data_IF_257258236889
#
_entry.id   IF_257258236889
#
_cell.length_a   1.000
_cell.length_b   1.000
_cell.length_c   1.000
_cell.angle_alpha   90.00
_cell.angle_beta   90.00
_cell.angle_gamma   90.00
#
_symmetry.space_group_name_H-M   'P 1'
#
loop_
_entity.id
_entity.type
_entity.pdbx_description
1 polymer ?
#
# COMPACT_ATOMS: atom_id res chain seq x y z
N UNK A 1 20.11 29.61 83.76
CA UNK A 1 20.34 28.45 82.94
C UNK A 1 21.45 28.67 82.15
N UNK A 2 22.73 27.65 81.86
CA UNK A 2 23.54 27.68 80.92
C UNK A 2 23.15 27.45 80.05
N UNK A 3 23.03 28.01 78.73
CA UNK A 3 22.41 26.99 78.08
C UNK A 3 23.43 25.82 77.28
N UNK A 4 23.01 24.89 77.34
CA UNK A 4 23.51 23.50 76.19
C UNK A 4 24.83 24.50 75.24
N UNK A 5 25.57 23.80 75.14
CA UNK A 5 26.84 24.58 74.02
C UNK A 5 26.40 23.66 72.50
N UNK A 6 27.01 24.39 71.48
CA UNK A 6 26.05 23.94 69.97
C UNK A 6 26.50 22.47 70.08
N UNK A 7 27.72 22.45 70.25
CA UNK A 7 28.31 20.83 70.40
C UNK A 7 27.66 19.52 70.78
N UNK A 8 27.10 20.17 72.24
CA UNK A 8 26.53 19.09 73.29
C UNK A 8 25.09 19.01 72.71
N UNK A 9 24.74 19.84 71.44
CA UNK A 9 23.09 19.59 70.87
C UNK A 9 23.55 18.79 69.59
N UNK A 10 24.46 18.67 69.12
CA UNK A 10 24.75 17.82 67.71
C UNK A 10 24.08 16.61 67.81
N UNK A 11 24.15 15.54 68.59
CA UNK A 11 23.66 14.34 68.76
C UNK A 11 21.60 14.42 68.87
N UNK A 12 21.43 15.37 69.65
CA UNK A 12 19.80 15.64 69.84
C UNK A 12 19.85 15.73 67.95
N UNK A 13 20.39 16.52 67.26
CA UNK A 13 19.90 17.22 66.23
C UNK A 13 20.30 16.15 64.76
N UNK A 14 21.20 14.94 65.10
CA UNK A 14 21.09 13.82 64.29
C UNK A 14 19.78 12.75 64.14
N UNK A 15 20.02 12.77 65.85
CA UNK A 15 18.60 11.42 65.41
C UNK A 15 17.46 12.37 65.10
N UNK A 16 16.92 13.54 65.62
CA UNK A 16 15.73 14.45 64.80
C UNK A 16 16.15 14.05 63.57
N UNK A 17 17.12 14.50 62.78
CA UNK A 17 16.96 14.36 61.45
C UNK A 17 16.79 13.30 60.61
N UNK A 18 17.22 11.87 61.75
CA UNK A 18 17.10 10.36 61.63
C UNK A 18 15.65 9.93 61.42
N UNK A 19 14.85 10.54 62.95
CA UNK A 19 13.75 9.95 62.42
C UNK A 19 12.93 11.10 61.43
N UNK A 20 12.98 12.53 61.46
CA UNK A 20 12.54 12.55 59.80
C UNK A 20 12.96 12.29 58.95
N UNK A 21 13.78 11.43 58.43
CA UNK A 21 14.55 10.43 57.23
C UNK A 21 13.48 9.36 57.60
N UNK A 22 13.33 8.99 58.67
CA UNK A 22 12.58 7.82 58.38
C UNK A 22 10.86 7.56 58.64
N UNK A 23 10.33 8.81 58.80
CA UNK A 23 8.93 9.39 57.91
C UNK A 23 8.93 9.71 57.16
N UNK A 24 9.83 10.28 56.35
CA UNK A 24 9.68 10.65 54.85
C UNK A 24 9.89 9.18 53.91
N UNK A 25 10.81 8.17 54.52
CA UNK A 25 10.92 6.99 53.92
C UNK A 25 9.47 6.26 54.29
N UNK A 26 9.02 6.18 55.28
CA UNK A 26 7.75 5.65 55.81
C UNK A 26 6.47 6.40 54.67
N UNK A 27 6.65 7.55 54.47
CA UNK A 27 5.40 8.37 53.68
C UNK A 27 5.62 8.18 52.38
N UNK A 28 6.85 7.36 51.75
CA UNK A 28 7.07 7.76 49.99
C UNK A 28 6.33 5.94 50.24
N UNK A 29 6.74 5.20 50.65
CA UNK A 29 6.13 3.74 51.09
C UNK A 29 5.04 3.58 51.12
N UNK A 30 4.62 4.33 51.76
CA UNK A 30 2.63 4.08 52.46
C UNK A 30 2.17 4.71 51.17
N UNK A 31 2.85 5.54 50.63
CA UNK A 31 1.96 6.65 49.10
C UNK A 31 1.85 5.53 47.71
N UNK A 32 3.27 4.87 47.78
CA UNK A 32 3.22 4.00 47.16
C UNK A 32 2.47 2.31 47.22
N UNK A 33 2.08 2.19 48.32
CA UNK A 33 1.05 1.08 48.31
C UNK A 33 -0.22 1.79 48.36
N UNK A 34 -0.27 2.98 48.80
CA UNK A 34 -1.74 3.12 48.74
C UNK A 34 -2.54 3.26 47.34
N UNK A 35 -1.50 4.02 46.39
CA UNK A 35 -1.66 3.44 45.21
C UNK A 35 -2.23 2.83 44.46
N UNK A 36 -2.37 1.50 45.10
CA UNK A 36 -3.68 0.84 43.92
C UNK A 36 -2.84 -0.04 43.27
N UNK A 37 -1.42 -1.15 43.83
CA UNK A 37 -1.31 -2.30 43.35
C UNK A 37 -1.30 -3.29 44.08
N UNK A 38 -1.55 -4.55 44.46
CA UNK A 38 -1.59 -5.17 45.79
C UNK A 38 0.25 -5.87 46.17
N UNK A 39 0.96 -5.39 44.56
CA UNK A 39 2.39 -5.37 44.59
C UNK A 39 2.97 -4.40 44.35
N UNK A 40 3.33 -3.87 45.53
CA UNK A 40 4.40 -2.34 45.07
C UNK A 40 5.45 -2.99 44.56
N UNK A 41 5.59 -2.90 43.01
CA UNK A 41 6.09 -2.98 42.06
C UNK A 41 7.25 -1.54 42.30
N UNK A 42 8.28 -1.85 42.48
CA UNK A 42 9.57 -1.40 42.63
C UNK A 42 9.95 -1.11 41.34
N UNK A 43 8.99 -0.92 40.11
CA UNK A 43 9.57 -0.53 38.93
C UNK A 43 9.46 0.55 38.13
N UNK A 44 10.46 0.96 37.47
CA UNK A 44 10.75 2.64 37.00
C UNK A 44 9.74 2.71 35.79
N UNK A 45 9.00 3.39 35.91
CA UNK A 45 8.06 3.80 34.58
C UNK A 45 8.50 4.43 33.80
N UNK A 46 8.23 4.95 32.52
CA UNK A 46 8.62 5.81 31.63
C UNK A 46 8.26 7.20 31.81
N UNK A 47 7.20 7.32 33.34
CA UNK A 47 6.76 9.11 33.08
C UNK A 47 8.13 9.59 34.26
N UNK A 48 7.91 10.90 33.69
CA UNK A 48 8.78 11.81 34.61
C UNK A 48 10.14 11.43 35.84
N UNK A 49 11.09 11.27 35.91
CA UNK A 49 11.88 11.29 37.02
C UNK A 49 11.64 11.24 38.45
N UNK A 50 11.35 12.35 38.40
CA UNK A 50 10.64 12.84 39.66
C UNK A 50 9.26 12.88 40.36
N UNK A 51 8.77 11.53 39.59
CA UNK A 51 7.57 10.60 39.90
C UNK A 51 8.20 9.56 40.49
N UNK A 52 9.22 8.84 40.38
CA UNK A 52 10.56 7.54 40.49
C UNK A 52 10.46 7.44 42.09
N UNK A 53 9.67 6.41 42.97
CA UNK A 53 9.92 6.19 44.33
C UNK A 53 11.45 6.05 44.53
N UNK A 54 11.86 5.34 43.56
CA UNK A 54 13.56 4.59 43.74
C UNK A 54 14.15 5.45 43.65
N UNK A 55 13.93 6.91 42.66
CA UNK A 55 14.89 7.94 42.28
C UNK A 55 15.46 8.40 44.28
N UNK A 56 14.31 8.87 44.36
CA UNK A 56 13.93 9.46 45.64
C UNK A 56 14.45 8.55 47.15
N UNK A 57 14.15 7.53 46.86
CA UNK A 57 14.96 6.13 47.59
C UNK A 57 16.43 5.96 48.15
N UNK A 58 16.94 5.86 46.71
CA UNK A 58 18.42 6.06 46.26
C UNK A 58 19.02 7.21 46.76
N UNK A 59 18.10 8.38 46.73
CA UNK A 59 19.07 9.52 47.78
C UNK A 59 18.88 10.02 48.30
N UNK A 60 18.10 9.08 49.31
CA UNK A 60 17.16 9.70 50.75
C UNK A 60 17.79 8.85 51.88
N UNK A 61 17.60 7.46 51.27
CA UNK A 61 18.08 6.34 52.06
C UNK A 61 19.57 6.32 52.32
N UNK A 62 20.81 6.65 52.02
CA UNK A 62 22.02 7.05 52.23
C UNK A 62 22.28 8.33 53.18
N UNK A 63 21.29 9.07 53.14
CA UNK A 63 20.97 10.39 53.72
C UNK A 63 20.65 10.12 55.43
N UNK A 64 19.66 9.16 55.65
CA UNK A 64 19.12 8.63 56.77
C UNK A 64 20.05 7.98 57.41
N UNK A 65 20.98 6.80 56.72
CA UNK A 65 21.93 6.09 57.41
C UNK A 65 23.48 6.99 58.03
N UNK A 66 23.53 7.96 56.72
CA UNK A 66 24.51 8.95 57.30
C UNK A 66 24.23 9.50 58.98
N UNK A 67 22.98 10.34 58.73
CA UNK A 67 22.80 10.86 59.72
C UNK A 67 22.87 9.94 61.46
N UNK A 68 21.89 8.39 60.95
CA UNK A 68 22.25 7.41 61.59
C UNK A 68 23.10 6.96 62.76
N UNK A 69 24.52 6.83 61.86
CA UNK A 69 25.76 6.79 62.31
C UNK A 69 26.61 7.39 62.40
N UNK A 70 26.81 8.95 62.01
CA UNK A 70 27.38 9.61 62.66
C UNK A 70 26.30 10.74 63.95
N UNK A 71 25.53 10.33 64.43
CA UNK A 71 24.91 10.18 65.99
C UNK A 71 25.71 9.29 66.91
N UNK A 72 26.13 8.07 66.73
CA UNK A 72 27.29 7.06 67.33
C UNK A 72 28.58 7.61 67.40
N UNK A 73 29.02 8.57 65.92
CA UNK A 73 30.53 8.95 66.41
C UNK A 73 30.60 9.88 67.28
N UNK A 74 29.47 11.14 67.13
CA UNK A 74 29.39 11.97 68.00
C UNK A 74 29.33 11.70 69.74
N UNK A 75 28.31 10.74 69.81
CA UNK A 75 28.46 10.21 71.04
C UNK A 75 29.69 9.42 71.63
N UNK A 76 30.10 9.06 70.50
CA UNK A 76 31.56 8.65 71.15
C UNK A 76 32.66 9.37 71.26
N UNK A 77 32.45 10.58 70.75
CA UNK A 77 33.99 11.45 70.52
C UNK A 77 34.01 12.82 70.46
N UNK A 78 34.95 13.39 71.01
CA UNK A 78 34.64 15.04 71.62
C UNK A 78 35.42 15.20 70.34
N UNK A 79 34.34 15.80 69.58
CA UNK A 79 34.46 16.57 67.67
C UNK A 79 33.62 17.76 68.61
N UNK A 80 35.30 18.86 68.09
CA UNK A 80 34.95 20.33 68.54
C UNK A 80 34.78 21.36 66.99
N UNK A 81 34.01 22.51 67.17
CA UNK A 81 33.70 23.24 66.17
C UNK A 81 35.44 23.95 66.01
N UNK A 82 36.86 23.41 65.78
CA UNK A 82 37.95 23.98 65.57
C UNK A 82 38.55 23.42 64.66
N UNK A 83 39.52 23.51 64.09
CA UNK A 83 40.43 22.95 63.03
C UNK A 83 41.36 21.75 63.65
N UNK A 84 41.46 21.09 64.81
CA UNK A 84 41.38 20.02 65.19
C UNK A 84 40.50 18.91 65.15
N UNK A 85 38.81 19.76 65.43
CA UNK A 85 37.59 18.75 65.79
C UNK A 85 37.04 18.56 64.27
N UNK A 86 37.73 19.34 63.33
CA UNK A 86 37.46 19.18 61.74
C UNK A 86 38.06 18.14 61.38
N UNK A 87 39.48 18.04 61.94
CA UNK A 87 40.34 16.56 61.34
C UNK A 87 39.50 15.32 62.20
N UNK A 88 39.47 15.71 63.29
CA UNK A 88 39.03 14.68 64.16
C UNK A 88 37.54 13.69 63.48
N UNK A 89 36.66 15.14 62.98
CA UNK A 89 35.32 14.62 62.92
C UNK A 89 35.53 13.64 61.13
N UNK A 90 36.62 14.34 60.31
CA UNK A 90 36.80 13.75 58.58
C UNK A 90 37.66 12.07 59.38
N UNK A 91 38.38 12.27 60.24
CA UNK A 91 39.09 10.63 60.74
C UNK A 91 38.06 9.22 60.96
N UNK A 92 37.36 10.30 61.82
CA UNK A 92 36.64 9.38 62.64
C UNK A 92 35.02 9.14 61.68
N UNK A 93 34.55 10.20 61.20
CA UNK A 93 33.16 9.68 59.99
C UNK A 93 33.42 9.43 58.36
N UNK A 94 34.83 8.58 58.67
CA UNK A 94 34.54 8.09 57.37
C UNK A 94 33.79 7.08 56.76
N UNK A 95 33.23 6.36 57.43
CA UNK A 95 31.95 5.11 57.47
C UNK A 95 30.49 5.97 56.89
N UNK A 96 30.22 6.89 57.84
CA UNK A 96 29.40 7.79 57.66
C UNK A 96 29.34 8.44 56.29
N UNK A 97 30.34 9.52 56.17
CA UNK A 97 30.49 9.41 54.91
C UNK A 97 30.77 9.49 53.77
N UNK A 98 31.24 8.00 53.55
CA UNK A 98 31.48 6.72 53.11
C UNK A 98 29.50 6.13 52.53
N UNK A 99 28.70 6.07 53.19
CA UNK A 99 27.45 5.73 53.13
C UNK A 99 27.14 7.75 52.34
N UNK A 100 27.18 8.15 52.91
CA UNK A 100 26.79 9.84 52.15
C UNK A 100 26.94 9.75 50.66
N UNK A 101 28.42 9.08 50.22
CA UNK A 101 28.60 8.94 48.90
C UNK A 101 28.01 8.69 47.77
N UNK A 102 27.15 7.20 48.55
CA UNK A 102 26.07 6.75 47.80
C UNK A 102 24.77 7.60 47.19
N UNK A 103 24.69 8.02 48.16
CA UNK A 103 23.42 9.31 47.66
C UNK A 103 23.46 9.12 45.99
N UNK A 104 24.69 10.28 45.59
CA UNK A 104 25.07 10.68 44.45
C UNK A 104 24.94 9.86 43.26
N UNK A 105 25.64 8.38 43.80
CA UNK A 105 26.25 7.22 42.91
C UNK A 105 24.42 6.61 41.97
N UNK A 106 23.87 6.27 43.58
CA UNK A 106 22.42 5.69 43.51
C UNK A 106 21.51 6.57 42.59
N UNK A 107 21.37 7.76 42.75
CA UNK A 107 20.51 8.93 42.34
C UNK A 107 21.04 8.52 40.29
N UNK A 108 22.25 8.63 39.88
CA UNK A 108 22.96 8.40 38.88
C UNK A 108 22.42 7.18 37.94
N UNK A 109 22.22 6.46 38.86
CA UNK A 109 21.98 4.27 38.30
C UNK A 109 20.61 4.61 37.86
N UNK A 110 19.74 5.06 39.29
CA UNK A 110 18.00 4.79 38.90
C UNK A 110 18.44 6.00 37.65
N UNK A 111 18.80 7.24 37.22
CA UNK A 111 18.35 8.21 36.21
C UNK A 111 18.98 7.07 35.18
N UNK A 112 19.98 6.42 34.93
CA UNK A 112 20.73 6.05 33.77
C UNK A 112 19.20 5.08 33.46
N UNK A 113 18.93 4.03 34.16
CA UNK A 113 17.81 3.24 34.11
C UNK A 113 16.72 3.76 33.53
N UNK A 114 16.12 4.66 33.98
CA UNK A 114 14.79 5.42 33.33
C UNK A 114 15.15 5.95 32.19
N UNK A 115 16.32 6.24 31.58
CA UNK A 115 16.50 6.62 30.24
C UNK A 115 16.39 5.67 29.71
N UNK A 116 16.83 4.97 29.60
CA UNK A 116 16.88 3.27 28.94
C UNK A 116 15.27 2.29 29.03
N UNK A 117 14.56 2.99 29.69
CA UNK A 117 13.31 2.44 30.08
C UNK A 117 12.34 4.02 28.94
N UNK A 118 12.47 5.24 29.05
CA UNK A 118 11.99 6.19 28.24
C UNK A 118 12.74 6.04 26.95
N UNK A 119 13.75 5.21 26.72
CA UNK A 119 13.70 5.00 25.10
C UNK A 119 13.61 4.03 24.61
N UNK A 120 13.20 2.63 25.32
CA UNK A 120 12.84 1.69 24.76
C UNK A 120 11.26 1.66 24.31
N UNK A 121 10.38 2.63 25.35
CA UNK A 121 9.13 3.11 24.91
C UNK A 121 8.94 4.21 23.92
N UNK A 122 9.85 4.88 23.68
CA UNK A 122 9.88 5.75 22.36
C UNK A 122 10.47 4.71 21.22
N UNK A 123 11.00 4.27 21.21
CA UNK A 123 11.59 3.08 20.36
C UNK A 123 10.04 2.07 19.54
N UNK A 124 9.34 1.57 20.90
CA UNK A 124 7.99 1.22 20.30
C UNK A 124 7.24 2.16 19.82
N UNK A 125 7.01 3.20 20.27
CA UNK A 125 5.99 3.99 20.01
C UNK A 125 6.12 4.38 18.55
N UNK A 126 7.28 4.77 18.10
CA UNK A 126 8.38 5.17 16.87
C UNK A 126 7.81 4.08 15.65
N UNK A 127 8.25 2.85 16.22
CA UNK A 127 8.10 1.79 15.18
C UNK A 127 6.34 1.33 15.38
N UNK A 128 5.74 1.57 15.89
CA UNK A 128 4.05 1.56 15.45
C UNK A 128 3.66 2.64 14.64
N UNK A 129 4.26 3.94 14.82
CA UNK A 129 3.99 4.91 14.26
C UNK A 129 4.66 5.07 12.59
N UNK A 130 5.66 4.08 12.30
CA UNK A 130 6.71 3.77 10.89
C UNK A 130 5.59 2.83 10.56
N UNK A 131 5.44 1.88 11.05
CA UNK A 131 4.06 0.58 10.53
C UNK A 131 3.25 1.35 9.72
N UNK A 132 2.27 1.85 10.66
CA UNK A 132 1.39 2.70 10.27
C UNK A 132 1.51 3.75 8.88
N UNK A 133 2.77 4.78 8.98
CA UNK A 133 3.28 5.53 7.97
C UNK A 133 3.49 4.44 6.83
N UNK A 134 3.93 3.91 6.64
CA UNK A 134 4.62 3.28 5.75
C UNK A 134 3.11 2.56 4.90
N UNK A 135 2.09 1.92 5.95
CA UNK A 135 1.09 1.48 4.72
C UNK A 135 0.27 2.80 3.87
N UNK A 136 0.18 4.06 5.09
CA UNK A 136 -0.71 5.05 4.29
C UNK A 136 0.35 5.74 3.16
N UNK A 137 1.94 5.37 3.07
CA UNK A 137 2.54 6.04 2.20
C UNK A 137 1.95 5.47 1.17
N UNK A 138 2.42 4.28 1.06
CA UNK A 138 1.79 3.12 0.20
C UNK A 138 1.28 3.05 -0.22
N UNK A 139 -0.19 3.19 0.48
CA UNK A 139 -1.94 2.77 -0.36
C UNK A 139 -2.34 4.02 -0.83
N UNK A 140 -1.47 5.45 -0.18
CA UNK A 140 -1.88 6.53 -0.86
C UNK A 140 -1.13 6.50 -2.40
N UNK A 141 -0.08 6.55 -2.41
CA UNK A 141 0.94 6.58 -3.89
C UNK A 141 0.32 5.98 -4.99
N UNK A 142 -0.26 4.37 -4.83
CA UNK A 142 -0.68 3.54 -5.81
C UNK A 142 -2.14 3.60 -5.82
N UNK A 143 -2.83 4.38 -5.02
CA UNK A 143 -4.24 5.15 -5.33
C UNK A 143 -4.21 6.19 -5.80
N UNK A 144 -3.03 7.07 -6.23
CA UNK A 144 -2.70 8.41 -6.89
C UNK A 144 -2.89 8.24 -7.81
N UNK A 145 -1.72 6.99 -8.22
CA UNK A 145 -1.41 6.72 -9.76
C UNK A 145 -2.36 5.60 -10.21
N UNK A 146 -3.31 4.84 -9.60
CA UNK A 146 -4.72 4.11 -9.93
C UNK A 146 -5.51 5.30 -10.63
N UNK A 147 -5.89 6.73 -10.33
CA UNK A 147 -6.56 7.53 -10.68
C UNK A 147 -5.96 8.30 -12.11
N UNK A 148 -4.92 8.51 -11.93
CA UNK A 148 -3.75 8.79 -13.37
C UNK A 148 -3.89 8.11 -14.26
N UNK A 149 -4.95 6.91 -14.41
CA UNK A 149 -4.88 5.76 -15.50
C UNK A 149 -6.10 6.62 -16.24
N UNK A 150 -5.95 7.42 -16.87
CA UNK A 150 -7.30 7.87 -17.94
C UNK A 150 -6.40 8.22 -19.08
N UNK A 151 -6.55 6.95 -20.22
CA UNK A 151 -6.05 7.87 -21.39
C UNK A 151 -7.62 7.57 -22.43
N UNK A 152 -7.37 8.49 -23.28
CA UNK A 152 -8.55 8.60 -24.34
C UNK A 152 -7.52 8.16 -25.71
N UNK A 153 -8.00 6.58 -26.23
CA UNK A 153 -7.88 6.36 -27.15
C UNK A 153 -9.07 6.27 -28.54
N UNK A 154 -7.94 6.89 -29.64
CA UNK A 154 -9.35 7.02 -31.31
C UNK A 154 -9.41 8.48 -31.19
N UNK A 155 -9.80 8.74 -32.38
CA UNK A 155 -10.07 10.12 -32.93
C UNK A 155 -11.00 10.80 -32.65
N UNK A 156 -10.88 12.51 -32.58
CA UNK A 156 -10.85 13.26 -31.40
C UNK A 156 -12.16 13.43 -30.69
N UNK A 157 -13.76 12.54 -31.30
CA UNK A 157 -14.64 13.10 -30.56
C UNK A 157 -15.57 11.87 -29.71
N UNK A 158 -14.64 10.50 -30.20
CA UNK A 158 -15.60 9.36 -29.56
C UNK A 158 -14.67 7.95 -29.58
N UNK A 159 -13.34 8.54 -28.52
CA UNK A 159 -12.21 7.69 -28.15
C UNK A 159 -12.93 6.76 -27.00
N UNK A 160 -12.55 5.87 -26.72
CA UNK A 160 -12.73 4.43 -25.90
C UNK A 160 -11.47 5.28 -24.51
N UNK A 161 -12.16 5.12 -23.52
CA UNK A 161 -11.35 5.56 -22.21
C UNK A 161 -11.27 4.68 -21.23
N UNK A 162 -10.66 4.16 -20.80
CA UNK A 162 -10.14 3.18 -19.88
C UNK A 162 -10.03 3.78 -18.42
N UNK A 163 -10.58 3.55 -17.21
CA UNK A 163 -10.34 4.34 -15.84
C UNK A 163 -10.44 3.41 -14.45
N UNK A 164 -9.92 3.66 -13.66
CA UNK A 164 -10.14 3.00 -12.65
C UNK A 164 -11.42 3.35 -11.50
N UNK A 165 -12.17 2.44 -11.66
CA UNK A 165 -13.60 2.71 -10.86
C UNK A 165 -13.44 2.90 -9.43
N UNK A 166 -12.45 1.92 -9.18
CA UNK A 166 -12.27 1.88 -7.54
C UNK A 166 -10.90 1.52 -7.33
N UNK A 167 -10.00 2.48 -7.28
CA UNK A 167 -8.93 1.90 -6.88
C UNK A 167 -8.56 1.42 -5.07
N UNK A 168 -9.31 1.51 -4.41
CA UNK A 168 -9.52 0.98 -2.94
C UNK A 168 -9.36 -0.14 -3.17
N UNK A 169 -10.42 -0.60 -4.21
CA UNK A 169 -11.24 -2.57 -3.95
C UNK A 169 -10.31 -3.11 -4.44
N UNK A 170 -9.51 -2.15 -5.89
CA UNK A 170 -8.00 -2.95 -6.84
C UNK A 170 -7.06 -2.98 -5.76
N UNK A 171 -6.70 -2.06 -4.55
CA UNK A 171 -5.49 -2.23 -3.75
C UNK A 171 -5.66 -2.93 -3.14
N UNK A 172 -7.25 -3.58 -2.39
CA UNK A 172 -6.97 -4.46 -1.46
C UNK A 172 -7.08 -5.94 -2.57
N UNK A 173 -7.58 -6.17 -3.19
CA UNK A 173 -7.20 -7.41 -4.00
C UNK A 173 -5.78 -7.99 -4.35
N UNK A 174 -4.74 -6.39 -4.78
CA UNK A 174 -3.37 -6.62 -5.31
C UNK A 174 -2.46 -7.36 -3.80
N UNK A 175 -2.58 -6.02 -2.90
CA UNK A 175 -1.94 -6.10 -1.58
C UNK A 175 -2.87 -6.43 -0.19
N UNK A 176 -3.56 -7.59 -0.62
CA UNK A 176 -4.59 -8.23 0.44
C UNK A 176 -4.01 -8.28 2.08
N UNK A 177 -2.97 -8.53 2.16
CA UNK A 177 -1.64 -8.84 3.42
C UNK A 177 -1.12 -6.95 4.18
N UNK A 178 -1.10 -6.04 3.67
CA UNK A 178 -1.06 -4.85 4.07
C UNK A 178 -2.31 -4.35 4.40
N UNK A 179 -1.55 -3.61 5.51
CA UNK A 179 -2.91 -3.52 6.67
C UNK A 179 -2.06 -2.23 7.90
N UNK A 180 -2.86 -1.43 8.06
CA UNK A 180 -2.65 -0.58 9.22
C UNK A 180 -1.69 -1.56 10.59
N UNK A 181 -1.94 -2.25 10.85
CA UNK A 181 -1.33 -2.80 12.20
C UNK A 181 -0.31 -3.42 11.85
N UNK A 182 0.16 -4.03 10.76
CA UNK A 182 1.14 -4.69 10.05
C UNK A 182 1.88 -4.14 8.90
N UNK A 183 1.31 -3.05 8.44
CA UNK A 183 2.10 -2.00 7.78
C UNK A 183 2.27 -2.73 6.09
N UNK A 184 3.02 -1.70 5.17
CA UNK A 184 2.67 -2.37 4.04
C UNK A 184 3.58 -3.94 3.94
N UNK A 185 3.41 -4.50 2.81
CA UNK A 185 3.59 -5.99 2.34
C UNK A 185 2.93 -5.70 0.93
N UNK A 186 4.51 -5.62 -0.02
CA UNK A 186 4.35 -5.57 -1.18
C UNK A 186 4.09 -6.71 -2.03
N UNK A 187 3.68 -8.05 -1.38
CA UNK A 187 3.76 -8.86 -2.14
C UNK A 187 2.19 -9.31 -2.50
N UNK A 188 2.41 -9.30 -3.63
CA UNK A 188 0.78 -9.37 -4.33
C UNK A 188 0.25 -10.80 -4.30
N UNK A 189 -0.81 -10.54 -3.88
CA UNK A 189 -2.04 -11.53 -3.85
C UNK A 189 -1.72 -12.42 -5.38
N UNK A 190 -1.36 -14.02 -4.57
CA UNK A 190 -1.83 -15.45 -5.35
C UNK A 190 -2.86 -15.14 -6.38
N UNK A 191 -3.99 -15.10 -5.43
CA UNK A 191 -5.61 -15.05 -5.80
C UNK A 191 -5.50 -13.98 -7.17
N UNK A 192 -4.96 -12.79 -7.41
CA UNK A 192 -4.93 -11.66 -8.17
C UNK A 192 -4.09 -11.82 -9.29
N UNK A 193 -2.90 -12.58 -8.95
CA UNK A 193 -2.46 -13.43 -10.55
C UNK A 193 -2.57 -14.38 -10.88
N UNK A 194 -3.46 -15.32 -10.18
CA UNK A 194 -4.26 -16.59 -10.89
C UNK A 194 -5.41 -15.79 -11.81
N UNK A 195 -6.03 -15.04 -11.09
CA UNK A 195 -7.44 -14.80 -11.98
C UNK A 195 -6.68 -13.64 -13.02
N UNK A 196 -5.95 -12.85 -13.33
CA UNK A 196 -5.30 -12.35 -14.15
C UNK A 196 -4.87 -13.52 -14.85
N UNK A 197 -3.96 -14.07 -15.11
CA UNK A 197 -3.48 -15.04 -16.21
C UNK A 197 -5.20 -16.24 -16.55
N UNK A 198 -5.62 -16.31 -15.83
CA UNK A 198 -6.65 -17.04 -15.84
C UNK A 198 -7.51 -16.03 -17.17
N UNK A 199 -7.74 -14.98 -17.00
CA UNK A 199 -8.52 -14.31 -17.79
C UNK A 199 -7.82 -13.90 -19.44
N UNK A 200 -6.30 -13.31 -18.89
CA UNK A 200 -5.91 -13.54 -20.47
C UNK A 200 -5.85 -14.79 -21.00
N UNK A 201 -5.61 -16.30 -20.34
CA UNK A 201 -5.97 -17.11 -21.19
C UNK A 201 -7.20 -17.55 -21.78
N UNK A 202 -8.26 -17.17 -21.50
CA UNK A 202 -9.55 -17.22 -21.93
C UNK A 202 -9.52 -16.10 -23.13
N UNK A 203 -9.27 -14.82 -22.62
CA UNK A 203 -9.10 -13.90 -23.68
C UNK A 203 -7.93 -14.12 -25.43
N UNK A 204 -7.05 -14.92 -24.79
CA UNK A 204 -5.55 -15.25 -25.81
C UNK A 204 -6.59 -16.58 -26.70
N UNK A 205 -7.98 -17.57 -26.18
CA UNK A 205 -8.24 -18.91 -26.43
C UNK A 205 -9.23 -18.15 -27.65
N UNK A 206 -9.94 -17.65 -27.30
CA UNK A 206 -11.16 -16.94 -28.02
C UNK A 206 -10.68 -15.67 -29.13
N UNK A 207 -9.56 -15.36 -28.90
CA UNK A 207 -9.38 -14.26 -30.18
C UNK A 207 -8.26 -14.84 -30.94
N UNK A 208 -7.76 -16.46 -30.84
CA UNK A 208 -6.94 -17.10 -31.36
C UNK A 208 -8.07 -17.94 -32.10
N UNK A 209 -9.08 -17.77 -31.85
CA UNK A 209 -10.41 -18.69 -32.30
C UNK A 209 -11.47 -17.85 -33.35
N UNK A 210 -11.15 -16.53 -33.39
CA UNK A 210 -12.10 -15.60 -34.30
C UNK A 210 -11.19 -15.04 -35.47
N UNK A 211 -9.59 -14.90 -35.21
CA UNK A 211 -8.80 -15.07 -36.37
C UNK A 211 -8.53 -16.16 -37.11
N UNK A 212 -8.61 -17.16 -36.06
CA UNK A 212 -8.51 -18.80 -37.18
C UNK A 212 -9.87 -18.62 -37.71
N UNK A 213 -11.14 -18.78 -38.02
CA UNK A 213 -12.08 -18.36 -38.48
C UNK A 213 -12.31 -17.51 -39.28
N UNK A 214 -11.55 -16.55 -39.43
CA UNK A 214 -11.35 -15.33 -40.16
C UNK A 214 -10.32 -16.09 -41.92
N UNK A 215 -9.54 -16.28 -40.94
CA UNK A 215 -8.39 -17.15 -42.31
C UNK A 215 -8.96 -17.94 -42.97
N UNK A 216 -9.91 -19.15 -42.46
CA UNK A 216 -10.63 -20.07 -43.19
C UNK A 216 -11.48 -19.73 -44.13
N UNK A 217 -11.66 -18.42 -44.08
CA UNK A 217 -12.82 -17.82 -44.56
C UNK A 217 -14.07 -18.60 -45.60
N UNK A 218 -14.45 -19.01 -44.34
CA UNK A 218 -15.95 -20.52 -43.98
C UNK A 218 -16.92 -19.36 -43.38
N UNK A 219 -17.59 -18.16 -43.86
CA UNK A 219 -18.14 -17.21 -43.64
C UNK A 219 -19.86 -18.24 -43.75
N UNK A 220 -19.85 -19.52 -43.70
CA UNK A 220 -21.10 -20.06 -44.16
C UNK A 220 -22.03 -19.92 -43.06
N UNK A 221 -22.22 -18.89 -41.98
CA UNK A 221 -23.35 -18.03 -41.48
C UNK A 221 -22.86 -17.08 -40.34
N UNK A 222 -22.81 -15.91 -40.90
CA UNK A 222 -22.81 -14.37 -40.05
C UNK A 222 -23.07 -14.59 -39.00
N UNK A 223 -24.04 -15.37 -38.42
CA UNK A 223 -24.45 -15.40 -37.26
C UNK A 223 -23.31 -15.94 -35.84
N UNK A 224 -22.81 -17.00 -36.55
CA UNK A 224 -21.88 -17.72 -35.53
C UNK A 224 -20.30 -16.96 -35.50
N UNK A 225 -20.12 -15.90 -36.50
CA UNK A 225 -19.13 -14.40 -35.93
C UNK A 225 -19.54 -14.08 -35.13
N UNK A 226 -20.46 -13.27 -35.42
CA UNK A 226 -21.45 -12.38 -34.15
C UNK A 226 -21.15 -12.93 -32.77
N UNK A 227 -21.55 -14.18 -32.78
CA UNK A 227 -21.60 -14.78 -31.41
C UNK A 227 -20.56 -14.35 -30.95
N UNK A 228 -19.52 -15.28 -31.88
CA UNK A 228 -18.26 -15.38 -31.01
C UNK A 228 -17.43 -14.16 -30.22
N UNK A 229 -17.14 -12.78 -31.38
CA UNK A 229 -17.35 -11.79 -31.11
C UNK A 229 -18.36 -11.09 -30.06
N UNK A 230 -19.09 -11.46 -29.88
CA UNK A 230 -20.11 -11.43 -28.48
C UNK A 230 -19.76 -12.10 -27.41
N UNK A 231 -19.20 -13.78 -27.30
CA UNK A 231 -18.66 -13.44 -26.11
C UNK A 231 -17.40 -13.21 -25.76
N UNK A 232 -16.27 -12.83 -26.97
CA UNK A 232 -14.91 -11.86 -26.83
C UNK A 232 -15.60 -10.67 -25.63
N UNK A 233 -16.61 -10.05 -26.19
CA UNK A 233 -16.94 -8.98 -25.81
C UNK A 233 -17.19 -8.94 -23.66
N UNK A 234 -17.97 -10.18 -23.98
CA UNK A 234 -18.65 -10.38 -22.56
C UNK A 234 -17.37 -10.93 -21.56
N UNK A 235 -16.57 -11.56 -22.43
CA UNK A 235 -15.26 -11.93 -21.43
C UNK A 235 -14.55 -11.18 -21.15
N UNK A 236 -14.29 -9.86 -22.23
CA UNK A 236 -13.45 -8.32 -21.44
C UNK A 236 -14.10 -7.80 -20.47
N UNK A 237 -15.73 -7.90 -20.68
CA UNK A 237 -16.34 -6.93 -19.88
C UNK A 237 -16.15 -7.58 -18.21
N UNK A 238 -16.76 -8.87 -18.05
CA UNK A 238 -16.36 -9.52 -16.63
C UNK A 238 -14.70 -9.32 -16.20
N UNK A 239 -13.44 -9.44 -17.19
CA UNK A 239 -12.39 -8.81 -16.90
C UNK A 239 -12.17 -7.40 -16.27
N UNK A 240 -12.49 -6.69 -16.92
CA UNK A 240 -12.64 -5.10 -16.81
C UNK A 240 -13.28 -4.75 -15.31
N UNK A 241 -14.27 -5.44 -14.97
CA UNK A 241 -15.01 -5.21 -13.72
C UNK A 241 -14.45 -6.36 -12.70
N UNK A 242 -13.84 -7.30 -12.55
CA UNK A 242 -12.78 -8.08 -11.96
C UNK A 242 -11.71 -6.88 -11.51
N UNK A 243 -11.41 -6.29 -12.42
CA UNK A 243 -10.19 -5.22 -12.06
C UNK A 243 -9.96 -3.94 -11.94
N UNK A 244 -11.84 -3.43 -11.66
CA UNK A 244 -12.65 -2.46 -11.39
C UNK A 244 -11.96 -1.26 -12.50
N UNK A 245 -12.03 -1.75 -13.58
CA UNK A 245 -11.58 -1.30 -14.64
C UNK A 245 -12.99 -0.90 -15.43
N UNK A 246 -13.68 0.66 -15.75
CA UNK A 246 -14.49 0.94 -16.34
C UNK A 246 -14.14 1.78 -17.61
N UNK A 247 -15.20 0.96 -18.93
CA UNK A 247 -15.17 2.40 -19.64
C UNK A 247 -16.09 3.45 -19.61
N UNK A 248 -15.29 4.82 -20.37
CA UNK A 248 -16.30 5.67 -20.70
C UNK A 248 -17.62 5.94 -21.13
N UNK A 249 -17.91 6.64 -21.83
CA UNK A 249 -19.39 6.86 -22.05
C UNK A 249 -20.06 5.97 -22.92
N UNK A 250 -18.98 5.11 -24.35
CA UNK A 250 -19.54 4.01 -25.17
C UNK A 250 -18.55 2.69 -24.49
N UNK A 251 -19.80 1.97 -23.49
CA UNK A 251 -19.66 0.47 -23.26
C UNK A 251 -18.93 -0.25 -24.42
N UNK A 252 -18.02 -1.44 -23.71
CA UNK A 252 -17.30 -1.94 -24.76
C UNK A 252 -18.05 -2.59 -25.96
N UNK A 253 -19.13 -3.65 -25.17
CA UNK A 253 -20.02 -4.46 -25.99
C UNK A 253 -20.64 -3.47 -27.07
N UNK A 254 -21.50 -2.24 -26.77
CA UNK A 254 -21.94 -1.11 -27.46
C UNK A 254 -20.84 -0.89 -28.54
N UNK A 255 -19.53 -0.60 -28.30
CA UNK A 255 -18.74 0.20 -29.01
C UNK A 255 -18.25 -0.62 -30.40
N UNK A 256 -17.92 -2.22 -30.12
CA UNK A 256 -17.71 -3.16 -31.20
C UNK A 256 -19.32 -3.39 -31.28
N UNK A 257 -20.74 -3.61 -30.99
CA UNK A 257 -21.75 -4.39 -31.60
C UNK A 257 -22.31 -2.73 -32.35
N UNK A 258 -22.20 -1.75 -32.16
CA UNK A 258 -22.50 -0.35 -32.94
C UNK A 258 -21.58 0.00 -34.13
N UNK A 259 -20.65 -0.16 -33.73
CA UNK A 259 -19.41 0.09 -35.21
C UNK A 259 -19.82 -1.35 -36.47
N UNK A 260 -20.28 -2.30 -35.49
CA UNK A 260 -20.97 -3.70 -36.61
C UNK A 260 -22.14 -3.78 -37.22
N UNK A 261 -23.00 -2.85 -36.40
CA UNK A 261 -24.50 -2.71 -37.06
C UNK A 261 -24.55 -1.56 -37.66
N UNK A 262 -23.83 -0.90 -37.41
CA UNK A 262 -23.92 0.69 -38.37
C UNK A 262 -22.75 0.17 -39.59
N UNK A 263 -22.04 -0.51 -39.82
CA UNK A 263 -21.00 -0.87 -41.35
C UNK A 263 -22.39 -2.13 -42.11
N UNK A 264 -22.60 -2.37 -40.92
CA UNK A 264 -23.85 -3.70 -41.68
C UNK A 264 -24.75 -3.21 -42.05
N UNK A 265 -25.69 -2.29 -41.76
CA UNK A 265 -26.52 -1.55 -42.06
C UNK A 265 -26.06 -0.81 -43.46
N UNK A 266 -25.26 0.00 -43.38
CA UNK A 266 -24.44 0.64 -44.74
C UNK A 266 -24.14 -0.50 -46.24
N UNK A 267 -23.61 -1.33 -45.65
CA UNK A 267 -23.00 -2.64 -46.50
C UNK A 267 -24.76 -2.76 -47.18
N UNK A 268 -25.23 -3.18 -46.58
CA UNK A 268 -27.12 -3.22 -46.52
C UNK A 268 -27.50 -2.53 -47.87
N UNK A 269 -27.75 -1.25 -47.22
CA UNK A 269 -27.75 -0.21 -48.04
C UNK A 269 -27.37 0.31 -49.33
N UNK A 270 -26.02 -0.16 -49.43
CA UNK A 270 -25.28 -0.12 -50.49
C UNK A 270 -26.06 -1.07 -52.22
N UNK A 271 -26.57 -2.59 -51.49
CA UNK A 271 -26.38 -4.01 -52.01
C UNK A 271 -27.73 -3.38 -52.66
N UNK A 272 -28.69 -2.72 -51.82
CA UNK A 272 -30.17 -2.66 -52.27
C UNK A 272 -30.43 -1.59 -53.48
N UNK A 273 -29.36 -0.33 -53.24
CA UNK A 273 -28.93 0.53 -54.44
C UNK A 273 -28.13 0.12 -55.32
N UNK A 274 -27.49 -1.05 -55.80
CA UNK A 274 -26.61 -1.45 -56.54
C UNK A 274 -27.66 -2.56 -57.36
N UNK A 275 -28.18 -3.23 -56.65
CA UNK A 275 -29.47 -4.55 -56.89
C UNK A 275 -30.57 -3.31 -57.99
N UNK A 276 -31.25 -2.40 -57.66
CA UNK A 276 -31.97 -1.64 -58.12
C UNK A 276 -31.65 -1.56 -59.92
N UNK A 277 -30.16 -1.21 -60.00
CA UNK A 277 -29.59 -1.01 -61.44
C UNK A 277 -29.00 -1.97 -62.03
N UNK A 278 -28.27 -2.91 -61.68
CA UNK A 278 -27.71 -4.16 -62.40
C UNK A 278 -27.31 -5.36 -62.20
N UNK A 279 -28.00 -6.72 -62.85
CA UNK A 279 -27.75 -7.93 -62.03
C UNK A 279 -26.24 -9.01 -62.38
N UNK A 280 -25.47 -8.14 -63.11
CA UNK A 280 -24.21 -8.60 -63.77
C UNK A 280 -22.90 -9.11 -62.96
N UNK A 281 -23.23 -8.20 -61.86
CA UNK A 281 -21.99 -7.81 -60.25
C UNK A 281 -22.50 -8.19 -59.11
N UNK A 282 -23.77 -8.98 -58.91
CA UNK A 282 -24.05 -9.35 -57.67
C UNK A 282 -22.91 -9.76 -57.18
N UNK A 283 -23.00 -10.92 -57.25
CA UNK A 283 -21.92 -12.05 -56.15
C UNK A 283 -20.51 -10.90 -56.54
N UNK A 284 -19.69 -10.47 -57.22
CA UNK A 284 -18.41 -9.93 -56.59
C UNK A 284 -19.00 -8.68 -55.67
N UNK A 285 -20.27 -7.96 -55.69
CA UNK A 285 -20.75 -6.96 -54.85
C UNK A 285 -20.58 -7.96 -53.52
N UNK A 286 -21.35 -8.92 -53.44
CA UNK A 286 -21.21 -9.53 -51.84
C UNK A 286 -20.07 -10.16 -51.38
N UNK A 287 -19.14 -10.26 -52.25
CA UNK A 287 -18.09 -10.66 -51.59
C UNK A 287 -17.31 -9.78 -50.98
N UNK A 288 -17.17 -8.75 -52.12
CA UNK A 288 -16.30 -7.24 -51.65
C UNK A 288 -16.75 -6.71 -50.15
N UNK A 289 -18.32 -6.64 -49.93
CA UNK A 289 -18.66 -6.33 -48.98
C UNK A 289 -18.61 -7.24 -47.68
N UNK A 290 -18.47 -8.27 -47.74
CA UNK A 290 -18.02 -9.43 -46.77
C UNK A 290 -16.62 -9.31 -46.45
N UNK A 291 -15.90 -9.10 -47.08
CA UNK A 291 -14.13 -9.25 -46.78
C UNK A 291 -14.13 -7.57 -46.13
N UNK A 292 -14.56 -6.47 -46.84
CA UNK A 292 -14.74 -4.89 -46.52
C UNK A 292 -15.29 -5.26 -44.59
N UNK A 293 -16.74 -5.78 -44.74
CA UNK A 293 -16.95 -6.00 -43.15
C UNK A 293 -16.33 -6.57 -42.08
N UNK A 294 -15.84 -7.99 -42.57
CA UNK A 294 -14.75 -8.76 -41.97
C UNK A 294 -13.61 -8.15 -41.37
N UNK A 295 -12.99 -6.73 -42.33
CA UNK A 295 -11.45 -6.24 -42.12
C UNK A 295 -11.95 -5.32 -41.40
N UNK A 296 -13.09 -4.35 -41.31
CA UNK A 296 -13.53 -3.49 -40.17
C UNK A 296 -14.05 -4.05 -39.18
N UNK A 297 -14.21 -5.60 -38.65
CA UNK A 297 -14.49 -6.14 -37.43
C UNK A 297 -12.91 -6.43 -37.00
N UNK A 298 -12.01 -7.22 -37.39
CA UNK A 298 -10.76 -7.50 -37.10
C UNK A 298 -10.45 -5.98 -36.47
N UNK A 299 -10.03 -4.45 -37.36
CA UNK A 299 -9.51 -3.56 -36.82
C UNK A 299 -9.91 -3.12 -35.48
N UNK A 300 -11.62 -3.14 -35.52
CA UNK A 300 -11.99 -2.92 -34.32
C UNK A 300 -12.06 -3.56 -32.76
N UNK A 301 -11.44 -5.17 -33.33
CA UNK A 301 -11.10 -5.98 -32.56
C UNK A 301 -9.94 -6.29 -32.16
N UNK A 302 -9.00 -5.60 -32.83
CA UNK A 302 -7.61 -5.56 -32.40
C UNK A 302 -7.27 -4.39 -31.63
N UNK A 303 -7.90 -3.69 -32.21
CA UNK A 303 -8.02 -1.73 -31.84
C UNK A 303 -8.36 -2.04 -29.66
N UNK A 304 -9.69 -2.97 -29.39
CA UNK A 304 -10.02 -2.73 -28.46
C UNK A 304 -8.85 -3.85 -27.70
N UNK A 305 -8.47 -4.69 -28.04
CA UNK A 305 -7.82 -5.44 -27.13
C UNK A 305 -6.36 -4.82 -26.96
N UNK A 306 -5.67 -3.89 -27.83
CA UNK A 306 -4.94 -3.32 -27.89
C UNK A 306 -4.90 -1.81 -26.83
N UNK A 307 -5.95 -1.83 -26.42
CA UNK A 307 -6.61 -0.72 -25.18
C UNK A 307 -6.85 -1.47 -24.02
N UNK A 308 -7.43 -2.60 -24.31
CA UNK A 308 -7.19 -3.23 -22.63
C UNK A 308 -6.30 -3.37 -22.13
N UNK A 309 -5.15 -4.33 -22.95
CA UNK A 309 -3.62 -4.30 -22.90
C UNK A 309 -3.01 -3.50 -22.22
N UNK A 310 -2.92 -2.44 -23.05
CA UNK A 310 -1.93 -1.38 -22.68
C UNK A 310 -2.64 -0.32 -20.83
N UNK A 311 -3.73 -0.43 -20.85
CA UNK A 311 -4.44 -0.47 -19.82
C UNK A 311 -3.66 -0.86 -18.33
N UNK A 312 -3.88 -2.18 -18.88
CA UNK A 312 -2.73 -3.27 -17.75
C UNK A 312 -1.81 -3.77 -17.61
N UNK A 313 -0.95 -2.94 -18.64
CA UNK A 313 0.42 -3.19 -18.82
C UNK A 313 0.95 -1.68 -17.52
N UNK A 314 0.40 -0.92 -17.50
CA UNK A 314 0.27 0.28 -16.40
C UNK A 314 -0.26 0.07 -15.04
N UNK A 315 -0.72 -0.85 -15.14
CA UNK A 315 -1.40 -1.30 -13.67
C UNK A 315 -0.92 -2.02 -13.16
N UNK A 316 0.20 -3.20 -13.74
CA UNK A 316 1.13 -3.97 -14.05
C UNK A 316 2.36 -3.09 -13.42
N UNK A 317 2.74 -1.85 -14.27
CA UNK A 317 3.90 -1.03 -14.18
C UNK A 317 3.62 -0.45 -12.47
N UNK A 318 2.58 0.11 -12.25
CA UNK A 318 2.12 0.90 -11.11
C UNK A 318 2.61 -0.71 -9.89
N UNK A 319 2.36 -1.43 -10.15
CA UNK A 319 2.81 -2.48 -8.75
C UNK A 319 3.99 -3.16 -8.96
N UNK A 320 4.55 -2.76 -10.42
CA UNK A 320 5.88 -3.54 -10.54
C UNK A 320 5.98 -4.89 -10.88
N UNK A 321 4.98 -5.57 -11.17
CA UNK A 321 4.69 -6.94 -11.34
C UNK A 321 5.42 -7.12 -12.50
N UNK A 322 6.69 -7.88 -12.98
CA UNK A 322 6.82 -8.89 -14.48
C UNK A 322 5.90 -9.02 -15.19
N UNK A 323 6.05 -8.97 -16.41
CA UNK A 323 4.64 -9.28 -17.73
C UNK A 323 5.00 -10.47 -17.84
N UNK A 324 3.28 -10.89 -17.26
CA UNK A 324 3.01 -12.14 -17.30
C UNK A 324 2.59 -12.21 -18.86
N UNK A 325 3.38 -14.08 -18.84
CA UNK A 325 3.45 -14.70 -20.09
C UNK A 325 2.53 -14.44 -20.87
N UNK A 326 1.09 -13.90 -19.98
CA UNK A 326 -0.12 -14.34 -20.77
C UNK A 326 -0.18 -12.53 -21.75
N UNK A 327 0.25 -11.65 -21.06
CA UNK A 327 0.17 -10.74 -21.91
C UNK A 327 1.33 -10.14 -23.15
N UNK A 328 2.32 -10.52 -23.39
CA UNK A 328 3.36 -11.01 -24.19
C UNK A 328 2.70 -12.09 -25.27
N UNK A 329 2.04 -13.47 -25.01
CA UNK A 329 1.73 -14.15 -26.13
C UNK A 329 0.00 -13.15 -26.90
N UNK A 330 -0.29 -12.26 -26.01
CA UNK A 330 -1.64 -11.37 -26.99
C UNK A 330 -0.92 -10.73 -27.65
N UNK A 331 -0.05 -10.14 -27.13
CA UNK A 331 1.00 -9.24 -27.83
C UNK A 331 1.33 -9.35 -29.09
N UNK A 332 2.01 -10.63 -29.06
CA UNK A 332 2.27 -11.42 -30.03
C UNK A 332 1.72 -12.08 -30.95
N UNK A 333 0.42 -12.47 -30.27
CA UNK A 333 -0.98 -13.15 -31.34
C UNK A 333 -1.46 -11.74 -31.69
N UNK A 334 -1.44 -10.66 -31.77
CA UNK A 334 -2.05 -9.35 -32.31
C UNK A 334 -1.33 -8.44 -33.01
N UNK A 335 0.35 -9.32 -32.66
CA UNK A 335 1.36 -8.24 -33.89
C UNK A 335 1.54 -9.36 -34.79
N UNK A 336 1.88 -10.15 -34.98
CA UNK A 336 1.89 -11.20 -35.81
C UNK A 336 1.02 -11.89 -36.52
N UNK A 337 -0.25 -12.26 -35.88
CA UNK A 337 -1.57 -12.91 -37.09
C UNK A 337 -2.25 -11.94 -37.12
N UNK A 338 -2.45 -10.79 -36.67
CA UNK A 338 -3.38 -9.62 -37.47
C UNK A 338 -3.16 -9.08 -38.90
N UNK A 339 -1.44 -8.69 -38.47
CA UNK A 339 -0.88 -8.36 -40.00
C UNK A 339 -0.51 -9.21 -40.72
N UNK A 340 -0.87 -10.07 -40.68
CA UNK A 340 -0.56 -10.89 -41.91
C UNK A 340 -2.21 -11.36 -42.53
N UNK A 341 -3.12 -11.46 -41.57
CA UNK A 341 -4.60 -11.45 -42.10
C UNK A 341 -4.90 -10.17 -42.83
N UNK A 342 -4.83 -8.75 -42.05
CA UNK A 342 -5.31 -7.63 -42.41
C UNK A 342 -4.62 -7.54 -44.06
N UNK A 343 -3.55 -7.88 -44.15
CA UNK A 343 -2.69 -7.22 -45.15
C UNK A 343 -3.19 -8.63 -46.53
N UNK A 344 -3.63 -9.36 -46.24
CA UNK A 344 -4.42 -10.56 -46.99
C UNK A 344 -5.48 -10.14 -47.33
N UNK A 345 -6.89 -9.80 -46.45
CA UNK A 345 -7.93 -9.09 -46.09
C UNK A 345 -7.99 -7.64 -47.46
N UNK A 346 -7.23 -6.96 -47.35
CA UNK A 346 -7.19 -5.83 -47.53
C UNK A 346 -6.69 -5.77 -48.83
N UNK A 347 -5.89 -6.65 -49.75
CA UNK A 347 -5.37 -7.19 -50.81
C UNK A 347 -6.51 -7.77 -51.68
N UNK A 348 -7.18 -8.85 -51.14
CA UNK A 348 -8.85 -9.20 -51.28
C UNK A 348 -9.67 -8.20 -51.75
N UNK A 349 -9.70 -7.56 -50.89
CA UNK A 349 -10.72 -5.93 -50.69
C UNK A 349 -10.80 -5.00 -52.24
N UNK A 350 -9.57 -4.91 -51.86
CA UNK A 350 -8.91 -4.17 -53.09
C UNK A 350 -9.16 -4.69 -54.32
N UNK A 351 -8.44 -6.23 -54.34
CA UNK A 351 -8.46 -6.79 -56.02
C UNK A 351 -10.47 -7.09 -56.11
N UNK A 352 -11.12 -7.50 -55.61
CA UNK A 352 -12.85 -7.30 -55.52
C UNK A 352 -13.59 -5.80 -55.81
N UNK A 353 -12.78 -4.83 -55.51
CA UNK A 353 -13.45 -3.96 -55.76
C UNK A 353 -13.30 -3.03 -57.06
N UNK A 354 -11.91 -3.37 -57.58
CA UNK A 354 -11.58 -2.79 -59.08
C UNK A 354 -12.29 -2.99 -60.29
N UNK A 355 -13.14 -4.46 -59.89
CA UNK A 355 -14.48 -4.84 -61.58
C UNK A 355 -15.25 -3.76 -61.09
N UNK A 356 -15.55 -3.38 -59.78
CA UNK A 356 -17.18 -2.63 -59.12
C UNK A 356 -16.98 -1.17 -59.34
N UNK A 357 -15.55 -0.94 -59.67
CA UNK A 357 -15.18 0.58 -59.54
C UNK A 357 -14.66 0.81 -61.48
N UNK A 358 -14.53 -0.04 -62.49
CA UNK A 358 -14.29 -0.13 -63.51
C UNK A 358 -15.82 -0.04 -64.38
N UNK A 359 -16.77 -1.13 -64.04
CA UNK A 359 -18.18 -0.85 -64.31
C UNK A 359 -18.89 0.27 -63.78
N UNK A 360 -18.11 1.38 -62.84
CA UNK A 360 -18.86 2.63 -62.55
C UNK A 360 -18.33 3.67 -63.50
N UNK A 361 -17.27 3.67 -63.84
CA UNK A 361 -16.76 4.74 -64.54
C UNK A 361 -16.89 4.68 -66.00
N UNK A 362 -17.49 3.65 -66.39
CA UNK A 362 -17.35 2.82 -67.50
C UNK A 362 -19.32 2.76 -68.09
N UNK A 363 -20.27 3.28 -66.95
CA UNK A 363 -21.48 3.53 -67.13
C UNK A 363 -21.51 5.15 -66.76
N UNK A 364 -20.82 6.02 -66.97
CA UNK A 364 -20.83 7.70 -66.36
C UNK A 364 -20.46 8.11 -67.50
N UNK A 365 -19.64 7.72 -68.46
CA UNK A 365 -19.42 8.15 -69.85
C UNK A 365 -20.66 7.89 -70.83
#
# INVERSE_FOLDING_TARGET
MIGISPIEQMPVIMLLITIAVLFAISYLVTDASLKGTREVSFEIKSDSLDKQYLFWLGIIVPIGIFFYLEYFVFLSNEIGFNSAGFKAFFDESKLPLGVLALSPIFGVIVSNIHRTIQTEKQISVSEKKNISDSFYAHHKFIIDEFKSISERYGDIDKGLVLTISSPNALYKKIYKKSNISNGVNENISNEFINSLNGYLDLIYFELGSILHKISISESTKNSNFIQMVQHLSELIDEFLKYFHIQCGEDKPEKYLIKKLSGKLIASKKMRDEFNKKNNNLIDELKSYQRSDTMLYMIENIVFYIWVVINTLDKILDIINLNDPDGINEIKKLVTEKYYSITNELSEEVIKLFEPIKQHYESNIT
#
